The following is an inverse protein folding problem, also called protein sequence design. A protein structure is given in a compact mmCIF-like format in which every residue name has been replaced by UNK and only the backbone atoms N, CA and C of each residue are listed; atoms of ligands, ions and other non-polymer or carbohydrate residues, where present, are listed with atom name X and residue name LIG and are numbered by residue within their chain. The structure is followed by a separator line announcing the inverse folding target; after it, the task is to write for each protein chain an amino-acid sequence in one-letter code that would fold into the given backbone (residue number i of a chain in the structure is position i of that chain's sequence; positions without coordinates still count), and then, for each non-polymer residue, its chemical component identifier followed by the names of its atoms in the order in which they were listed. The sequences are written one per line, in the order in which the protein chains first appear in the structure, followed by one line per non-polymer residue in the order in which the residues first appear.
data_IF_663807414397
#
_entry.id   IF_663807414397
#
_cell.length_a   1.000
_cell.length_b   1.000
_cell.length_c   1.000
_cell.angle_alpha   90.00
_cell.angle_beta   90.00
_cell.angle_gamma   90.00
#
_symmetry.space_group_name_H-M   'P 1'
#
loop_
_entity.id
_entity.type
_entity.pdbx_description
1 polymer ?
#
# COMPACT_ATOMS: atom_id res chain seq x y z
N UNK A 1 -41.49 60.61 -11.84
CA UNK A 1 -40.31 61.19 -12.41
C UNK A 1 -38.90 60.65 -12.06
N UNK A 2 -38.90 58.66 -12.84
CA UNK A 2 -38.68 57.69 -12.85
C UNK A 2 -37.36 57.68 -12.88
N UNK A 3 -36.60 57.18 -12.04
CA UNK A 3 -34.73 56.93 -12.00
C UNK A 3 -34.58 55.36 -12.24
N UNK A 4 -34.01 55.58 -13.82
CA UNK A 4 -33.95 53.86 -13.85
C UNK A 4 -32.85 53.43 -13.53
N UNK A 5 -32.62 52.65 -12.45
CA UNK A 5 -31.74 51.65 -12.19
C UNK A 5 -30.63 51.43 -13.21
N UNK A 6 -29.46 51.72 -13.59
CA UNK A 6 -28.49 50.99 -14.24
C UNK A 6 -27.78 49.64 -13.64
N UNK A 7 -28.54 48.49 -13.98
CA UNK A 7 -27.63 47.12 -13.83
C UNK A 7 -26.25 47.22 -13.92
N UNK A 8 -25.10 47.25 -13.19
CA UNK A 8 -23.97 47.42 -13.55
C UNK A 8 -23.79 45.75 -13.62
N UNK A 9 -23.48 45.00 -14.82
CA UNK A 9 -22.86 43.75 -15.09
C UNK A 9 -20.97 43.64 -14.49
N UNK A 10 -20.89 43.15 -13.29
CA UNK A 10 -19.70 43.04 -13.18
C UNK A 10 -19.00 41.73 -14.11
N UNK A 11 -17.98 41.87 -14.28
CA UNK A 11 -16.82 41.13 -15.24
C UNK A 11 -16.72 40.01 -14.43
N UNK A 12 -16.82 38.77 -15.00
CA UNK A 12 -16.17 37.63 -14.26
C UNK A 12 -14.75 37.78 -14.06
N UNK A 13 -14.23 37.79 -12.81
CA UNK A 13 -13.00 37.65 -12.59
C UNK A 13 -12.05 36.55 -12.93
N UNK A 14 -11.24 36.84 -13.97
CA UNK A 14 -10.38 35.66 -14.14
C UNK A 14 -9.53 35.71 -12.85
N UNK A 15 -9.58 33.95 -12.79
CA UNK A 15 -8.84 33.87 -11.28
C UNK A 15 -7.72 33.83 -11.89
N UNK A 16 -6.78 34.65 -11.96
CA UNK A 16 -5.38 34.34 -11.68
C UNK A 16 -4.83 33.32 -10.30
N UNK A 17 -4.94 32.65 -10.58
CA UNK A 17 -4.62 31.49 -9.50
C UNK A 17 -3.37 31.84 -9.82
N UNK A 18 -2.26 32.39 -9.26
CA UNK A 18 -0.46 32.28 -8.69
C UNK A 18 -0.62 31.06 -8.09
N UNK A 19 -0.02 30.21 -8.24
CA UNK A 19 0.19 29.18 -6.83
C UNK A 19 0.99 29.62 -5.85
N UNK A 20 0.68 29.66 -5.16
CA UNK A 20 1.47 30.55 -3.52
C UNK A 20 2.76 29.74 -3.48
N UNK A 21 3.84 30.16 -4.24
CA UNK A 21 4.93 30.38 -3.61
C UNK A 21 5.52 30.03 -2.37
N UNK A 22 4.86 28.85 -1.44
CA UNK A 22 5.71 28.69 -0.26
C UNK A 22 6.95 28.50 0.08
N UNK A 23 7.88 29.47 -0.29
CA UNK A 23 8.97 28.91 0.11
C UNK A 23 8.98 27.59 1.46
N UNK A 24 9.06 26.93 0.74
CA UNK A 24 9.55 25.91 1.56
C UNK A 24 10.96 25.56 2.08
N UNK A 25 10.92 26.40 3.24
CA UNK A 25 12.45 26.88 3.71
C UNK A 25 13.05 25.81 4.36
N UNK A 26 12.16 24.91 4.86
CA UNK A 26 13.10 23.59 5.42
C UNK A 26 12.47 22.56 5.00
N UNK A 27 13.23 21.36 4.46
CA UNK A 27 12.62 19.69 4.00
C UNK A 27 13.24 19.30 5.17
N UNK A 28 13.22 19.56 6.17
CA UNK A 28 14.34 18.59 6.87
C UNK A 28 12.78 18.37 8.32
N UNK A 29 11.65 19.57 8.30
CA UNK A 29 10.59 19.15 9.18
C UNK A 29 9.36 18.69 8.95
N UNK A 30 9.18 17.82 7.45
CA UNK A 30 8.50 16.54 7.41
C UNK A 30 9.01 15.57 7.23
N UNK A 31 9.70 14.78 7.66
CA UNK A 31 10.21 13.51 7.92
C UNK A 31 10.05 13.48 9.49
N UNK A 32 8.95 12.50 9.81
CA UNK A 32 8.52 11.80 10.88
C UNK A 32 9.61 11.48 12.30
N UNK A 33 11.03 10.84 11.23
CA UNK A 33 12.21 10.40 12.24
C UNK A 33 13.34 11.04 11.51
N UNK A 34 13.47 11.55 12.58
CA UNK A 34 14.65 12.66 12.39
C UNK A 34 16.17 12.34 11.27
N UNK A 35 16.68 12.85 10.69
CA UNK A 35 17.74 12.62 10.02
C UNK A 35 18.44 11.36 9.15
N UNK A 36 18.35 10.49 9.31
CA UNK A 36 18.90 9.12 8.58
C UNK A 36 18.34 8.46 7.47
N UNK A 37 17.36 8.77 6.70
CA UNK A 37 16.75 7.96 6.03
C UNK A 37 17.29 8.91 4.53
N UNK A 38 17.43 10.05 4.76
CA UNK A 38 18.62 10.91 3.35
C UNK A 38 19.78 10.14 3.54
N UNK A 39 20.10 8.89 3.72
CA UNK A 39 22.04 8.41 3.99
C UNK A 39 21.72 7.39 2.95
N UNK A 40 20.62 6.26 3.05
CA UNK A 40 20.32 5.06 3.29
C UNK A 40 20.32 5.32 1.19
N UNK A 41 19.69 6.01 0.46
CA UNK A 41 18.98 5.72 -0.70
C UNK A 41 20.15 6.83 -1.36
N UNK A 42 20.81 7.61 -1.01
CA UNK A 42 22.34 8.58 -1.68
C UNK A 42 23.38 7.75 -2.16
N UNK A 43 23.45 6.42 -0.78
CA UNK A 43 24.30 5.32 -0.90
C UNK A 43 23.77 4.05 -2.16
N UNK A 44 22.84 3.97 -2.59
CA UNK A 44 21.75 2.86 -3.31
C UNK A 44 22.52 3.64 -4.39
N UNK A 45 22.58 3.08 -5.00
CA UNK A 45 23.86 2.93 -6.68
C UNK A 45 22.63 3.68 -7.78
N UNK A 46 21.20 4.51 -7.76
CA UNK A 46 20.38 5.00 -8.40
C UNK A 46 21.33 6.51 -8.43
N UNK A 47 22.28 6.92 -8.52
CA UNK A 47 22.89 8.27 -8.91
C UNK A 47 23.11 8.09 -10.57
N UNK A 48 21.98 8.20 -11.07
CA UNK A 48 22.13 9.08 -12.42
C UNK A 48 22.16 10.18 -12.93
N UNK A 49 23.42 10.87 -13.48
CA UNK A 49 22.79 12.42 -13.61
C UNK A 49 21.85 12.91 -14.34
N UNK A 50 21.17 13.83 -13.43
CA UNK A 50 20.09 14.11 -14.02
C UNK A 50 18.66 13.66 -12.96
N UNK A 51 18.70 12.69 -12.45
CA UNK A 51 17.85 12.43 -11.22
C UNK A 51 17.62 13.10 -9.94
N UNK A 52 18.99 13.62 -9.92
CA UNK A 52 18.56 14.78 -8.46
C UNK A 52 17.75 15.17 -8.18
N UNK A 53 16.76 16.02 -9.08
CA UNK A 53 15.60 17.21 -8.40
C UNK A 53 14.29 16.19 -8.92
N UNK A 54 13.99 15.00 -10.08
CA UNK A 54 13.00 14.38 -10.20
C UNK A 54 12.50 13.10 -9.24
N UNK A 55 14.45 12.49 -9.05
CA UNK A 55 14.24 11.18 -8.11
C UNK A 55 13.98 11.85 -6.56
N UNK A 56 14.67 13.01 -5.90
CA UNK A 56 14.01 13.81 -4.83
C UNK A 56 12.34 13.29 -4.85
N UNK A 57 11.98 14.00 -5.76
CA UNK A 57 10.26 14.64 -5.95
C UNK A 57 9.40 12.80 -5.96
N UNK A 58 9.92 12.01 -6.22
CA UNK A 58 9.19 10.65 -6.75
C UNK A 58 9.69 10.59 -5.25
N UNK A 59 10.41 10.50 -4.43
CA UNK A 59 10.90 9.41 -3.15
C UNK A 59 10.10 10.11 -2.16
N UNK A 60 9.85 11.74 -2.34
CA UNK A 60 9.09 12.25 -1.16
C UNK A 60 7.39 11.94 -1.79
N UNK A 61 7.25 11.66 -2.99
CA UNK A 61 5.82 12.03 -3.63
C UNK A 61 5.45 10.14 -2.55
N UNK A 62 6.21 8.95 -2.87
CA UNK A 62 6.27 7.70 -2.59
C UNK A 62 5.81 7.45 -0.50
N UNK A 63 6.95 8.79 -0.23
CA UNK A 63 6.84 8.55 1.10
C UNK A 63 5.30 9.14 1.73
N UNK A 64 4.37 10.03 0.94
CA UNK A 64 3.15 10.37 1.14
C UNK A 64 2.00 9.75 1.06
N UNK A 65 2.11 8.90 0.44
CA UNK A 65 1.42 8.29 -0.07
C UNK A 65 0.97 7.29 1.59
N UNK A 66 -0.61 7.20 1.33
CA UNK A 66 -1.41 6.48 2.36
C UNK A 66 -1.26 4.69 1.80
N UNK A 67 -0.53 4.16 0.99
CA UNK A 67 -0.29 3.03 0.54
C UNK A 67 1.03 2.28 1.18
N UNK A 68 1.02 1.17 2.20
CA UNK A 68 2.24 0.26 1.88
C UNK A 68 2.79 0.18 0.92
N UNK A 69 4.02 0.67 0.69
CA UNK A 69 5.13 0.27 -0.40
C UNK A 69 6.33 0.06 0.27
N UNK A 70 7.42 -0.98 -0.40
CA UNK A 70 8.97 -1.09 -0.21
C UNK A 70 9.40 -1.26 -1.41
N UNK A 71 10.93 -1.11 -2.25
CA UNK A 71 11.20 -1.47 -2.94
C UNK A 71 12.43 -2.22 -2.25
N UNK A 72 12.88 -3.78 -2.60
CA UNK A 72 13.62 -4.75 -2.87
C UNK A 72 14.59 -4.54 -4.10
N UNK A 73 16.15 -4.89 -3.37
CA UNK A 73 17.23 -4.99 -4.74
C UNK A 73 17.23 -6.41 -4.84
N UNK A 74 17.35 -7.05 -5.93
CA UNK A 74 17.34 -8.40 -6.13
C UNK A 74 18.95 -8.35 -7.21
N UNK A 75 19.65 -7.74 -6.88
CA UNK A 75 21.33 -7.85 -7.26
C UNK A 75 22.36 -8.03 -5.89
N UNK A 76 21.36 -7.72 -4.61
CA UNK A 76 22.20 -7.88 -3.72
C UNK A 76 21.76 -9.00 -2.81
N UNK A 77 22.48 -9.78 -2.09
CA UNK A 77 22.05 -11.19 -1.88
C UNK A 77 20.99 -11.14 -0.76
N UNK A 78 20.01 -12.33 -1.04
CA UNK A 78 18.37 -11.82 -0.10
C UNK A 78 17.40 -11.30 -1.01
N UNK A 79 17.37 -10.10 -2.06
CA UNK A 79 16.61 -9.17 -2.18
C UNK A 79 15.84 -8.04 -0.94
N UNK A 80 17.19 -7.85 -0.53
CA UNK A 80 16.89 -7.08 0.68
C UNK A 80 16.12 -5.89 0.32
N UNK A 81 15.47 -5.23 1.78
CA UNK A 81 14.77 -3.78 1.42
C UNK A 81 15.33 -2.84 1.26
N UNK A 82 15.47 -2.20 0.40
CA UNK A 82 16.16 -0.64 -0.04
C UNK A 82 15.25 0.31 0.21
N UNK A 83 13.59 0.39 0.47
CA UNK A 83 13.19 1.57 0.71
C UNK A 83 11.70 0.80 1.04
N UNK A 84 11.29 1.69 1.98
CA UNK A 84 10.11 1.61 2.73
C UNK A 84 9.08 3.26 3.62
N UNK A 85 8.33 3.11 2.56
CA UNK A 85 7.48 4.51 2.82
C UNK A 85 6.88 4.47 4.28
N UNK A 86 6.46 5.52 4.99
CA UNK A 86 5.77 5.61 6.41
C UNK A 86 4.26 4.62 6.89
N UNK A 87 3.74 4.77 5.35
CA UNK A 87 2.82 3.93 5.34
C UNK A 87 3.12 2.43 5.53
N UNK A 88 4.11 1.47 5.11
CA UNK A 88 4.42 0.18 5.64
C UNK A 88 5.06 0.29 6.81
N UNK A 89 5.77 0.92 7.70
CA UNK A 89 6.17 0.78 8.76
C UNK A 89 5.36 1.33 9.66
N UNK A 90 4.40 2.38 9.19
CA UNK A 90 2.98 2.16 10.31
C UNK A 90 1.69 0.87 10.43
N UNK A 91 2.05 0.22 9.14
CA UNK A 91 1.45 -1.16 9.15
C UNK A 91 1.96 -2.18 9.77
N UNK A 92 3.41 -2.68 9.93
CA UNK A 92 3.57 -2.89 9.94
C UNK A 92 4.54 -3.09 11.62
N UNK A 93 4.70 -1.97 12.02
CA UNK A 93 5.07 -1.55 13.77
C UNK A 93 6.60 -1.82 13.44
N UNK A 94 7.31 -2.20 12.57
CA UNK A 94 8.68 -2.43 12.30
C UNK A 94 9.19 -0.73 12.19
N UNK A 95 10.76 -0.37 13.01
CA UNK A 95 11.38 1.18 12.06
C UNK A 95 12.10 0.43 11.64
N UNK A 96 12.39 1.41 10.52
CA UNK A 96 13.28 1.33 9.04
C UNK A 96 14.55 0.91 9.66
N UNK A 97 15.21 1.37 10.70
CA UNK A 97 16.00 0.23 11.09
C UNK A 97 16.24 -1.29 11.55
N UNK A 98 14.98 -2.02 11.64
CA UNK A 98 14.80 -3.03 11.93
C UNK A 98 14.60 -3.73 10.22
N UNK A 99 14.08 -2.98 9.32
CA UNK A 99 13.71 -3.54 8.23
C UNK A 99 14.69 -3.60 6.69
N UNK A 100 15.47 -2.33 6.74
CA UNK A 100 16.31 -2.41 5.73
C UNK A 100 17.23 -3.45 5.71
N UNK A 101 17.47 -3.92 4.87
CA UNK A 101 18.77 -4.67 4.34
C UNK A 101 18.46 -6.42 4.74
N UNK A 102 16.93 -6.44 4.60
CA UNK A 102 16.13 -7.77 5.26
C UNK A 102 15.17 -8.24 4.03
N UNK A 103 15.22 -9.49 3.87
CA UNK A 103 14.35 -9.73 2.98
C UNK A 103 12.86 -9.52 3.41
N UNK A 104 11.81 -9.53 3.08
CA UNK A 104 10.51 -8.88 3.66
C UNK A 104 9.58 -10.18 3.74
N UNK A 105 9.94 -11.60 3.43
CA UNK A 105 9.75 -12.59 4.57
C UNK A 105 9.65 -12.53 5.92
N UNK A 106 10.38 -11.90 6.95
CA UNK A 106 9.76 -11.30 8.15
C UNK A 106 8.62 -11.14 8.66
N UNK A 107 7.67 -10.75 7.39
CA UNK A 107 6.40 -10.75 7.80
C UNK A 107 5.70 -11.85 8.16
N UNK A 108 6.25 -13.10 7.38
CA UNK A 108 5.87 -14.49 7.40
C UNK A 108 5.76 -14.66 8.91
N UNK A 109 5.04 -15.88 9.29
CA UNK A 109 4.78 -16.38 10.52
C UNK A 109 4.26 -17.85 10.27
N UNK A 110 3.98 -18.30 11.72
CA UNK A 110 2.87 -20.09 12.23
C UNK A 110 2.20 -20.11 11.15
N UNK A 111 0.86 -19.51 10.59
CA UNK A 111 0.35 -20.01 9.62
C UNK A 111 0.22 -19.09 8.38
N UNK A 112 1.06 -18.80 8.08
CA UNK A 112 1.11 -18.37 6.88
C UNK A 112 1.10 -19.83 6.10
N UNK A 113 0.18 -19.42 4.96
CA UNK A 113 0.28 -20.84 4.17
C UNK A 113 1.57 -20.72 2.67
N UNK A 114 2.08 -22.12 3.60
CA UNK A 114 3.46 -22.56 2.68
C UNK A 114 3.00 -22.28 0.68
N UNK A 115 1.33 -22.77 0.51
CA UNK A 115 1.52 -22.39 -1.20
C UNK A 115 1.62 -20.71 -1.24
N UNK A 116 0.97 -19.76 -0.47
CA UNK A 116 1.17 -18.70 -0.93
C UNK A 116 2.62 -18.32 -1.27
N UNK A 117 3.51 -18.57 -0.10
CA UNK A 117 4.87 -18.37 -0.01
C UNK A 117 5.64 -19.03 -1.17
N UNK A 118 4.89 -20.42 -1.63
CA UNK A 118 5.65 -20.89 -2.81
C UNK A 118 5.49 -20.11 -4.10
N UNK A 119 4.28 -19.05 -4.33
CA UNK A 119 3.81 -18.46 -5.17
C UNK A 119 4.29 -17.23 -5.84
N UNK A 120 4.60 -16.95 -4.51
CA UNK A 120 5.19 -15.37 -4.39
C UNK A 120 7.19 -15.51 -5.07
N UNK A 121 7.18 -16.78 -3.88
CA UNK A 121 8.96 -17.39 -4.57
C UNK A 121 9.00 -17.36 -5.89
N UNK A 122 8.23 -18.29 -6.77
CA UNK A 122 7.99 -18.58 -8.15
C UNK A 122 7.95 -17.21 -9.18
N UNK A 123 7.24 -16.51 -8.89
CA UNK A 123 6.73 -15.01 -9.48
C UNK A 123 8.03 -14.06 -9.27
N UNK A 124 8.72 -14.01 -8.55
CA UNK A 124 9.87 -13.26 -7.88
C UNK A 124 11.50 -13.56 -8.67
N UNK A 125 11.19 -15.43 -8.92
CA UNK A 125 12.07 -16.21 -9.63
C UNK A 125 12.07 -15.92 -11.05
N UNK A 126 10.70 -15.90 -11.65
CA UNK A 126 10.46 -15.85 -12.69
C UNK A 126 10.42 -14.47 -13.37
N UNK A 127 10.59 -13.45 -12.31
CA UNK A 127 10.62 -11.81 -12.73
C UNK A 127 8.74 -11.24 -12.98
N UNK A 128 8.03 -11.94 -12.60
CA UNK A 128 6.41 -11.88 -13.28
C UNK A 128 5.90 -10.89 -12.13
N UNK A 129 5.25 -10.25 -12.45
CA UNK A 129 3.94 -9.75 -11.38
C UNK A 129 3.07 -10.32 -10.59
N UNK A 130 2.98 -10.71 -9.73
CA UNK A 130 1.86 -10.96 -8.94
C UNK A 130 0.88 -10.11 -8.09
N UNK A 131 -0.10 -10.61 -7.84
CA UNK A 131 -1.14 -10.11 -6.67
C UNK A 131 -1.67 -11.33 -5.80
N UNK A 132 -1.69 -11.47 -4.94
CA UNK A 132 -2.02 -12.42 -3.96
C UNK A 132 -2.62 -11.66 -2.64
N UNK A 133 -3.10 -12.57 -1.50
CA UNK A 133 -3.94 -12.25 -0.03
C UNK A 133 -2.99 -13.07 0.74
N UNK A 134 -2.30 -12.73 1.27
CA UNK A 134 -1.21 -13.93 2.75
C UNK A 134 -2.00 -13.08 3.82
N UNK A 135 -1.67 -14.66 4.73
CA UNK A 135 -0.96 -13.85 6.54
C UNK A 135 -0.26 -13.29 6.83
N UNK A 136 0.25 -12.41 7.38
CA UNK A 136 1.45 -11.60 7.47
C UNK A 136 1.56 -11.49 9.01
N UNK A 137 2.16 -11.15 9.96
CA UNK A 137 2.34 -10.76 11.34
C UNK A 137 3.21 -9.30 11.11
N UNK A 138 2.35 -8.88 12.40
CA UNK A 138 3.28 -7.01 12.97
C UNK A 138 4.41 -7.47 13.63
N UNK A 139 5.24 -6.54 14.21
CA UNK A 139 6.17 -6.50 14.95
C UNK A 139 5.55 -6.93 16.07
N UNK A 140 4.81 -6.96 16.75
CA UNK A 140 3.84 -7.29 17.95
C UNK A 140 3.68 -8.88 17.52
N UNK A 141 3.35 -9.13 16.72
CA UNK A 141 2.94 -10.50 16.40
C UNK A 141 1.48 -10.68 16.03
N UNK A 142 0.68 -9.63 15.99
CA UNK A 142 -0.87 -9.43 15.53
C UNK A 142 -0.37 -9.73 14.25
N UNK A 143 -1.46 -10.74 13.86
CA UNK A 143 -1.58 -11.39 12.31
C UNK A 143 -2.42 -10.15 11.80
N UNK A 144 -2.55 -10.14 10.12
CA UNK A 144 -3.07 -9.00 9.47
C UNK A 144 -3.09 -9.74 8.33
N UNK A 145 -4.19 -9.71 7.07
CA UNK A 145 -4.56 -10.45 5.88
C UNK A 145 -3.78 -9.19 4.82
N UNK A 146 -2.93 -9.61 4.29
CA UNK A 146 -2.00 -8.52 3.64
C UNK A 146 -2.42 -8.89 2.24
N UNK A 147 -2.72 -8.10 1.44
CA UNK A 147 -3.24 -7.98 -0.10
C UNK A 147 -1.87 -7.52 -0.54
N UNK A 148 -0.72 -7.95 -0.85
CA UNK A 148 0.50 -8.00 -1.79
C UNK A 148 0.46 -7.94 -3.44
N UNK A 149 1.38 -6.83 -4.03
CA UNK A 149 1.50 -6.73 -5.61
C UNK A 149 2.96 -6.57 -5.59
N UNK A 150 3.51 -7.43 -5.99
CA UNK A 150 4.93 -7.20 -6.32
C UNK A 150 5.62 -7.30 -8.07
N UNK A 151 6.26 -6.14 -8.65
CA UNK A 151 5.97 -5.88 -10.07
C UNK A 151 7.59 -5.97 -9.69
N UNK A 152 8.52 -6.46 -10.69
CA UNK A 152 9.90 -6.20 -11.35
C UNK A 152 10.03 -4.60 -11.88
N UNK A 153 10.63 -4.34 -11.78
CA UNK A 153 11.50 -2.91 -12.48
C UNK A 153 12.93 -2.95 -13.32
N UNK A 154 12.58 -2.54 -14.57
CA UNK A 154 13.74 -2.96 -15.25
C UNK A 154 13.75 -1.25 -15.61
N UNK A 155 15.30 -1.31 -16.13
CA UNK A 155 16.44 -0.08 -16.27
C UNK A 155 15.75 -0.05 -17.78
N UNK A 156 16.73 1.00 -18.53
CA UNK A 156 16.38 1.79 -20.07
C UNK A 156 16.59 0.50 -20.81
N UNK A 157 17.82 -0.28 -20.40
CA UNK A 157 18.66 -1.28 -21.53
C UNK A 157 17.95 -2.92 -20.95
N UNK A 158 16.90 -2.78 -19.89
CA UNK A 158 16.01 -4.12 -19.93
C UNK A 158 16.23 -5.09 -18.81
N UNK A 159 17.38 -4.51 -18.15
CA UNK A 159 17.78 -5.43 -16.53
C UNK A 159 16.98 -5.04 -15.64
N UNK A 160 17.10 -6.10 -15.26
CA UNK A 160 16.38 -6.30 -13.39
C UNK A 160 17.05 -5.06 -12.55
N UNK A 161 16.64 -4.33 -12.25
CA UNK A 161 17.26 -3.70 -11.15
C UNK A 161 16.59 -3.22 -9.76
N UNK A 162 15.42 -3.59 -9.78
CA UNK A 162 14.59 -3.57 -8.84
C UNK A 162 12.85 -4.21 -8.52
N UNK A 163 12.35 -4.99 -7.33
CA UNK A 163 10.94 -5.07 -6.98
C UNK A 163 10.48 -4.11 -6.43
N UNK A 164 9.46 -3.35 -7.18
CA UNK A 164 8.32 -2.58 -6.33
C UNK A 164 7.30 -3.78 -5.72
N UNK A 165 6.86 -3.62 -3.82
CA UNK A 165 5.74 -3.73 -3.77
C UNK A 165 4.73 -2.60 -3.14
N UNK A 166 3.51 -2.80 -2.94
CA UNK A 166 2.61 -2.13 -2.29
C UNK A 166 1.61 -3.97 -1.64
N UNK A 167 1.55 -2.93 -0.50
CA UNK A 167 0.36 -3.98 0.70
C UNK A 167 -0.81 -3.14 0.85
N UNK A 168 -1.65 -3.99 1.14
CA UNK A 168 -2.97 -3.31 1.65
C UNK A 168 -3.47 -4.61 2.80
N UNK A 169 -4.09 -3.90 3.97
CA UNK A 169 -4.60 -4.51 4.98
C UNK A 169 -5.72 -4.75 4.35
N UNK A 170 -6.39 -6.14 4.41
CA UNK A 170 -7.91 -6.75 3.72
C UNK A 170 -8.50 -7.34 5.21
N UNK A 171 -7.73 -7.08 6.08
CA UNK A 171 -8.41 -8.18 7.55
C UNK A 171 -9.72 -7.67 7.46
N UNK A 172 -9.78 -6.36 7.52
CA UNK A 172 -11.09 -6.33 8.10
C UNK A 172 -12.40 -6.45 6.76
N UNK A 173 -11.87 -6.21 5.85
CA UNK A 173 -12.78 -6.87 4.40
C UNK A 173 -13.06 -7.94 4.65
N UNK A 174 -12.00 -9.04 4.81
CA UNK A 174 -12.20 -10.62 4.82
C UNK A 174 -13.23 -11.10 6.00
N UNK A 175 -13.17 -10.14 7.39
CA UNK A 175 -13.91 -10.41 8.11
C UNK A 175 -15.47 -10.56 7.88
N UNK A 176 -15.75 -8.71 7.42
CA UNK A 176 -16.82 -8.69 7.09
C UNK A 176 -17.31 -9.19 6.22
N UNK A 177 -16.76 -10.09 4.91
CA UNK A 177 -17.50 -11.09 4.37
C UNK A 177 -17.82 -11.73 4.38
N UNK A 178 -16.94 -12.84 5.82
CA UNK A 178 -17.09 -13.71 6.48
C UNK A 178 -18.39 -13.58 7.04
N UNK A 179 -18.33 -12.62 8.02
CA UNK A 179 -19.54 -12.51 8.42
C UNK A 179 -21.04 -12.39 7.74
N UNK A 180 -20.97 -11.71 6.50
CA UNK A 180 -22.09 -11.63 5.72
C UNK A 180 -22.19 -13.19 5.02
N UNK A 181 -21.41 -13.89 4.81
CA UNK A 181 -21.44 -15.14 4.13
C UNK A 181 -22.37 -16.45 5.40
N UNK A 182 -21.63 -16.13 6.64
CA UNK A 182 -22.48 -17.08 7.32
C UNK A 182 -24.03 -16.09 8.36
N UNK A 183 -24.38 -15.08 7.72
CA UNK A 183 -25.39 -14.70 8.00
C UNK A 183 -26.31 -14.89 7.09
N UNK A 184 -25.94 -15.37 5.59
CA UNK A 184 -26.69 -15.52 4.38
C UNK A 184 -26.97 -17.41 4.56
N UNK A 185 -26.33 -17.91 5.31
CA UNK A 185 -26.53 -19.37 5.97
C UNK A 185 -26.90 -19.84 6.67
N UNK A 186 -26.96 -18.80 7.50
CA UNK A 186 -28.35 -18.97 9.04
C UNK A 186 -29.44 -18.60 8.51
N UNK A 187 -29.62 -17.24 7.49
CA UNK A 187 -30.73 -17.15 6.79
C UNK A 187 -31.84 -17.84 5.93
N UNK A 188 -30.73 -18.97 4.94
CA UNK A 188 -31.09 -19.87 4.50
C UNK A 188 -31.58 -21.37 5.14
N UNK A 189 -30.86 -21.78 5.87
CA UNK A 189 -31.28 -22.77 7.10
C UNK A 189 -32.49 -21.90 8.11
N UNK A 190 -33.00 -20.91 8.80
CA UNK A 190 -34.44 -20.43 8.97
C UNK A 190 -35.16 -20.69 8.29
N UNK A 191 -35.13 -20.23 6.68
CA UNK A 191 -35.91 -20.50 5.72
C UNK A 191 -36.59 -21.76 5.75
N UNK A 192 -35.32 -22.76 5.09
CA UNK A 192 -35.45 -24.59 5.41
C UNK A 192 -36.30 -24.85 6.51
N UNK A 193 -36.32 -24.23 7.80
CA UNK A 193 -36.16 -24.85 8.78
C UNK A 193 -38.35 -24.34 8.92
N UNK A 194 -38.14 -23.15 8.93
CA UNK A 194 -39.88 -22.85 8.48
C UNK A 194 -40.64 -23.21 7.76
N UNK A 195 -40.29 -23.72 6.48
CA UNK A 195 -40.76 -24.62 5.33
C UNK A 195 -41.25 -25.90 5.96
N UNK A 196 -40.45 -26.64 6.83
CA UNK A 196 -40.12 -27.81 7.36
C UNK A 196 -41.18 -28.38 8.25
N UNK A 197 -41.07 -27.01 9.38
CA UNK A 197 -42.49 -27.35 10.43
C UNK A 197 -43.43 -26.83 9.47
N UNK A 198 -44.12 -25.48 8.89
CA UNK A 198 -44.65 -26.06 8.09
C UNK A 198 -45.49 -26.99 7.69
N UNK A 199 -44.77 -27.77 6.44
CA UNK A 199 -45.14 -29.09 6.42
C UNK A 199 -45.70 -29.80 7.50
N UNK A 200 -44.64 -29.82 8.26
CA UNK A 200 -44.89 -31.04 9.28
C UNK A 200 -46.69 -30.48 9.86
N UNK A 201 -46.73 -29.78 10.20
CA UNK A 201 -48.14 -28.92 10.50
C UNK A 201 -48.91 -29.35 10.02
N UNK A 202 -48.89 -29.69 8.67
CA UNK A 202 -50.55 -29.81 7.63
C UNK A 202 -50.59 -30.99 7.45
N UNK A 203 -49.40 -31.93 8.15
CA UNK A 203 -50.01 -33.49 7.94
C UNK A 203 -49.80 -34.14 9.29
N UNK A 204 -50.42 -33.63 9.99
CA UNK A 204 -51.06 -33.90 11.12
C UNK A 204 -52.19 -33.25 11.25
#
# INVERSE_FOLDING_TARGET
MTDEERDEKRPAGEATGEPAAGEIKDTTSYLPTGGTARHHWRNSTVAQPGLDQRGTVFFAALQMTRMPMIITDPRQQDNPIVFANKAFLDLTGYEEEEIFGRNCRFLQGPDTDPSDVRELREAVATREAISLELLNYRRDGSPFWNAVFIAPVYDEDGELIYFFASQLDVTRRRASEQAFRQAQKMEAIGQLTAGLAHDFNNLL
#
